data_IF_746231262016
#
_entry.id   IF_746231262016
#
_cell.length_a   1.000
_cell.length_b   1.000
_cell.length_c   1.000
_cell.angle_alpha   90.00
_cell.angle_beta   90.00
_cell.angle_gamma   90.00
#
_symmetry.space_group_name_H-M   'P 1'
#
loop_
_entity.id
_entity.type
_entity.pdbx_description
1 polymer ?
#
# COMPACT_ATOMS: atom_id res chain seq x y z
N UNK A 1 27.26 -9.06 1.81
CA UNK A 1 26.80 -8.09 1.38
C UNK A 1 26.06 -6.76 2.06
N UNK A 2 25.84 -5.46 2.53
CA UNK A 2 25.51 -4.58 3.58
C UNK A 2 24.42 -4.21 1.95
N UNK A 3 22.98 -4.27 2.39
CA UNK A 3 21.95 -3.55 1.74
C UNK A 3 21.77 -2.16 2.13
N UNK A 4 22.64 -1.00 2.05
CA UNK A 4 22.30 0.11 2.47
C UNK A 4 21.63 0.56 1.12
N UNK A 5 20.73 2.00 1.71
CA UNK A 5 19.66 2.43 0.61
C UNK A 5 18.90 1.36 -0.22
N UNK A 6 18.24 2.34 -1.02
CA UNK A 6 17.38 1.36 -2.07
C UNK A 6 18.43 0.64 -3.14
N UNK A 7 17.68 -0.50 -2.95
CA UNK A 7 18.25 -1.84 -3.88
C UNK A 7 17.21 -1.47 -5.34
N UNK A 8 18.54 -1.47 -6.23
CA UNK A 8 18.25 -1.67 -7.80
C UNK A 8 18.61 -3.29 -8.28
N UNK A 9 17.47 -3.25 -9.50
CA UNK A 9 18.23 -4.85 -10.00
C UNK A 9 19.27 -4.62 -11.20
N UNK A 10 19.53 -5.79 -11.61
CA UNK A 10 20.49 -5.64 -12.15
C UNK A 10 20.88 -7.21 -12.75
N UNK A 11 20.70 -7.51 -14.30
CA UNK A 11 20.90 -8.47 -15.13
C UNK A 11 22.34 -8.60 -15.29
N UNK A 12 22.86 -9.96 -14.76
CA UNK A 12 24.83 -10.15 -14.92
C UNK A 12 24.34 -11.47 -15.94
N UNK A 13 24.80 -11.06 -16.80
CA UNK A 13 25.14 -12.25 -17.60
C UNK A 13 26.86 -13.06 -17.36
N UNK A 14 26.82 -14.03 -16.92
CA UNK A 14 28.45 -14.51 -16.95
C UNK A 14 28.58 -16.21 -17.61
N UNK A 15 29.69 -16.55 -17.98
CA UNK A 15 30.19 -18.10 -18.69
C UNK A 15 31.31 -18.28 -17.63
N UNK A 16 31.70 -19.61 -18.07
CA UNK A 16 33.14 -20.09 -18.09
C UNK A 16 34.14 -19.18 -19.34
N UNK A 17 35.37 -19.09 -18.72
CA UNK A 17 36.14 -18.55 -20.02
C UNK A 17 36.39 -20.37 -21.05
N UNK A 18 36.26 -19.92 -22.62
CA UNK A 18 36.43 -20.91 -23.58
C UNK A 18 37.78 -21.57 -22.72
N UNK A 19 37.50 -22.83 -23.25
CA UNK A 19 38.75 -23.75 -23.16
C UNK A 19 38.93 -24.43 -24.21
N UNK A 20 40.15 -24.47 -24.73
CA UNK A 20 40.11 -26.26 -25.87
C UNK A 20 39.32 -27.29 -26.48
N UNK A 21 38.63 -27.46 -24.73
CA UNK A 21 37.81 -28.81 -24.47
C UNK A 21 36.31 -28.28 -24.64
N UNK A 22 36.03 -27.29 -24.09
CA UNK A 22 35.00 -25.94 -24.71
C UNK A 22 34.97 -25.00 -25.08
N UNK A 23 34.69 -24.79 -26.60
CA UNK A 23 35.02 -23.88 -27.08
C UNK A 23 33.71 -22.82 -26.72
N UNK A 24 32.47 -23.44 -26.68
CA UNK A 24 31.16 -22.22 -26.55
C UNK A 24 30.78 -22.60 -25.39
N UNK A 25 31.13 -22.05 -23.99
CA UNK A 25 30.60 -22.70 -22.50
C UNK A 25 29.14 -21.68 -22.55
N UNK A 26 28.29 -22.55 -22.24
CA UNK A 26 26.69 -22.08 -22.03
C UNK A 26 26.68 -20.55 -21.21
N UNK A 27 25.87 -19.65 -21.14
CA UNK A 27 25.60 -18.33 -20.80
C UNK A 27 24.77 -18.65 -19.34
N UNK A 28 25.19 -18.08 -18.17
CA UNK A 28 23.79 -18.07 -16.82
C UNK A 28 23.49 -16.43 -16.99
N UNK A 29 22.46 -16.50 -16.67
CA UNK A 29 21.72 -15.10 -16.46
C UNK A 29 20.78 -15.20 -15.07
N UNK A 30 21.81 -14.03 -14.29
CA UNK A 30 20.70 -14.00 -13.22
C UNK A 30 19.99 -12.47 -12.62
N UNK A 31 19.12 -12.49 -12.38
CA UNK A 31 18.51 -10.94 -11.48
C UNK A 31 19.10 -10.93 -10.21
N UNK A 32 19.72 -9.92 -9.84
CA UNK A 32 20.46 -9.62 -8.59
C UNK A 32 20.20 -8.43 -8.14
N UNK A 33 19.81 -7.79 -6.85
CA UNK A 33 19.39 -6.84 -6.03
C UNK A 33 20.10 -6.45 -5.29
N UNK A 34 21.19 -5.04 -5.64
CA UNK A 34 21.70 -4.40 -5.41
C UNK A 34 22.10 -3.14 -4.94
N UNK A 35 22.53 -2.53 -4.48
CA UNK A 35 22.89 -0.63 -4.48
C UNK A 35 23.51 -0.44 -5.86
N UNK A 36 25.21 -1.07 -6.31
CA UNK A 36 25.48 -0.67 -7.17
C UNK A 36 25.75 -2.13 -8.33
N UNK A 37 26.59 -1.78 -9.29
CA UNK A 37 26.91 -2.85 -10.57
C UNK A 37 28.12 -3.90 -10.15
N UNK A 38 29.09 -3.15 -8.93
CA UNK A 38 30.16 -3.71 -8.05
C UNK A 38 29.57 -5.20 -7.64
N UNK A 39 28.86 -4.63 -6.26
CA UNK A 39 28.10 -5.46 -5.73
C UNK A 39 27.65 -6.48 -6.92
N UNK A 40 26.52 -5.96 -7.11
CA UNK A 40 26.06 -7.01 -8.07
C UNK A 40 26.55 -8.13 -9.06
N UNK A 41 27.96 -7.79 -9.72
CA UNK A 41 28.66 -8.59 -10.07
C UNK A 41 29.15 -9.91 -9.09
N UNK A 42 29.50 -9.03 -7.81
CA UNK A 42 30.43 -9.72 -6.36
C UNK A 42 28.96 -10.86 -6.10
N UNK A 43 27.66 -10.60 -6.06
CA UNK A 43 26.95 -11.56 -5.68
C UNK A 43 26.51 -12.96 -6.61
N UNK A 44 26.60 -11.84 -7.81
CA UNK A 44 26.35 -13.45 -9.07
C UNK A 44 27.79 -14.29 -8.75
N UNK A 45 28.66 -13.89 -8.93
CA UNK A 45 30.21 -15.07 -8.20
C UNK A 45 29.68 -15.67 -7.15
N UNK A 46 29.20 -15.86 -5.75
CA UNK A 46 28.36 -16.17 -5.00
C UNK A 46 27.52 -17.37 -5.48
N UNK A 47 26.38 -16.44 -6.16
CA UNK A 47 25.50 -17.87 -6.27
C UNK A 47 25.78 -18.71 -7.38
N UNK A 48 26.54 -18.53 -8.33
CA UNK A 48 26.76 -18.98 -9.43
C UNK A 48 28.18 -20.56 -8.98
N UNK A 49 28.91 -20.01 -7.98
CA UNK A 49 29.71 -20.76 -7.41
C UNK A 49 29.01 -21.62 -6.82
N UNK A 50 27.77 -21.53 -6.14
CA UNK A 50 27.34 -23.13 -5.54
C UNK A 50 26.62 -23.98 -6.75
N UNK A 51 25.46 -23.10 -7.40
CA UNK A 51 24.98 -23.68 -8.28
C UNK A 51 25.62 -24.59 -9.53
N UNK A 52 26.72 -24.23 -10.23
CA UNK A 52 27.66 -24.48 -11.25
C UNK A 52 28.97 -24.63 -10.92
N UNK A 53 29.76 -24.72 -9.42
CA UNK A 53 30.55 -24.79 -9.23
C UNK A 53 31.88 -23.88 -10.12
N UNK A 54 31.17 -22.29 -10.58
CA UNK A 54 32.25 -21.52 -11.68
C UNK A 54 32.48 -20.60 -10.84
N UNK A 55 33.77 -20.40 -10.77
CA UNK A 55 34.53 -19.21 -9.94
C UNK A 55 34.95 -17.71 -11.06
N UNK A 56 35.30 -16.42 -10.57
CA UNK A 56 35.54 -15.70 -10.75
C UNK A 56 36.76 -15.78 -11.42
N UNK A 57 38.14 -16.37 -11.44
CA UNK A 57 38.99 -16.30 -12.09
C UNK A 57 38.45 -17.48 -13.27
N UNK A 58 38.36 -18.64 -13.30
CA UNK A 58 38.12 -19.50 -14.13
C UNK A 58 36.57 -18.74 -15.21
N UNK A 59 35.79 -17.62 -15.06
CA UNK A 59 34.80 -17.41 -16.13
C UNK A 59 35.34 -15.71 -15.98
N UNK A 60 34.05 -15.12 -16.90
CA UNK A 60 34.18 -13.64 -17.22
C UNK A 60 32.83 -13.34 -17.16
N UNK A 61 32.12 -11.75 -16.81
CA UNK A 61 30.95 -11.33 -17.11
C UNK A 61 30.72 -10.99 -18.21
N UNK A 62 29.82 -11.45 -19.20
CA UNK A 62 29.96 -11.21 -20.29
C UNK A 62 28.98 -9.48 -20.33
N UNK A 63 27.70 -9.53 -19.66
CA UNK A 63 26.52 -8.19 -19.29
C UNK A 63 26.46 -8.02 -18.07
N UNK A 64 26.45 -6.69 -17.59
CA UNK A 64 26.12 -6.27 -16.37
C UNK A 64 25.30 -4.99 -16.29
N UNK A 65 23.97 -4.88 -16.69
CA UNK A 65 23.04 -3.38 -16.83
C UNK A 65 21.65 -3.95 -16.05
N UNK A 66 21.72 -2.51 -15.81
CA UNK A 66 20.57 -2.32 -14.51
C UNK A 66 18.94 -2.49 -15.37
N UNK A 67 18.17 -3.17 -14.58
CA UNK A 67 17.00 -3.21 -15.39
C UNK A 67 16.04 -2.35 -14.61
N UNK A 68 15.17 -1.74 -15.23
CA UNK A 68 14.06 -0.95 -15.04
C UNK A 68 13.00 -0.91 -15.24
N UNK A 69 12.03 -0.89 -14.73
CA UNK A 69 10.55 -0.96 -14.22
C UNK A 69 9.76 -1.35 -15.57
N UNK A 70 8.97 -1.77 -16.19
CA UNK A 70 8.33 -1.60 -17.26
C UNK A 70 7.09 -1.07 -16.95
N UNK A 71 6.45 -0.50 -15.90
CA UNK A 71 5.53 0.25 -15.57
C UNK A 71 5.79 0.88 -14.00
N UNK A 72 6.59 2.24 -13.81
CA UNK A 72 7.21 2.36 -12.58
C UNK A 72 5.83 2.94 -11.98
N UNK A 73 4.79 3.36 -12.58
CA UNK A 73 3.80 4.20 -12.22
C UNK A 73 2.55 3.22 -11.68
N UNK A 74 2.91 2.06 -11.81
CA UNK A 74 1.31 1.56 -11.62
C UNK A 74 1.57 0.45 -10.28
N UNK A 75 0.39 0.30 -9.32
CA UNK A 75 1.29 -0.29 -8.36
C UNK A 75 0.92 -1.89 -8.63
N UNK A 76 2.05 -2.84 -7.69
CA UNK A 76 1.67 -3.81 -8.16
C UNK A 76 1.68 -5.11 -7.04
N UNK A 77 1.53 -6.00 -6.69
CA UNK A 77 2.13 -6.73 -5.75
C UNK A 77 3.31 -8.13 -5.84
N UNK A 78 4.11 -8.12 -5.13
CA UNK A 78 5.15 -8.74 -5.25
C UNK A 78 5.01 -9.96 -4.81
N UNK A 79 5.70 -11.79 -5.16
CA UNK A 79 5.53 -12.81 -4.66
C UNK A 79 7.34 -12.31 -4.26
N UNK A 80 8.04 -12.62 -3.03
CA UNK A 80 8.64 -13.06 -3.01
C UNK A 80 9.18 -14.40 -2.11
N UNK A 81 10.38 -15.08 -2.56
CA UNK A 81 10.91 -16.07 -2.18
C UNK A 81 12.27 -15.93 -2.12
N UNK A 82 12.20 -16.26 -0.53
CA UNK A 82 13.84 -16.37 -0.19
C UNK A 82 14.03 -17.46 0.85
N UNK A 83 14.96 -17.89 0.70
CA UNK A 83 15.97 -18.46 2.15
C UNK A 83 16.91 -17.10 2.76
N UNK A 84 16.50 -18.05 4.37
CA UNK A 84 17.04 -16.89 5.42
C UNK A 84 17.82 -17.85 5.96
N UNK A 85 19.52 -17.34 6.79
CA UNK A 85 20.17 -18.50 7.40
C UNK A 85 19.48 -17.72 9.05
N UNK A 86 19.12 -18.39 9.99
CA UNK A 86 18.95 -18.04 11.48
C UNK A 86 20.01 -18.68 11.62
N UNK A 87 19.74 -18.10 13.65
CA UNK A 87 20.79 -18.42 14.46
C UNK A 87 21.20 -20.15 14.13
N UNK A 88 19.31 -20.49 14.34
CA UNK A 88 19.84 -22.34 14.41
C UNK A 88 19.40 -23.21 13.02
N UNK A 89 19.59 -22.28 12.24
CA UNK A 89 19.26 -23.31 10.93
C UNK A 89 18.94 -22.04 9.84
N UNK A 90 18.52 -22.89 8.43
CA UNK A 90 18.29 -22.61 7.25
C UNK A 90 16.84 -22.38 6.91
N UNK A 91 16.26 -21.68 6.38
CA UNK A 91 14.31 -21.54 6.35
C UNK A 91 14.44 -20.70 5.15
N UNK A 92 13.29 -21.10 4.65
CA UNK A 92 12.49 -21.01 3.48
C UNK A 92 11.06 -20.10 4.17
N UNK A 93 10.93 -19.19 2.84
CA UNK A 93 10.09 -18.24 3.55
C UNK A 93 9.18 -17.75 2.17
N UNK A 94 7.86 -17.56 2.75
CA UNK A 94 7.47 -16.56 1.22
C UNK A 94 6.61 -15.58 1.25
N UNK A 95 6.76 -14.57 0.98
CA UNK A 95 6.50 -13.20 1.81
C UNK A 95 5.71 -12.28 0.04
N UNK A 96 5.41 -11.38 0.52
CA UNK A 96 4.12 -10.19 -0.21
C UNK A 96 4.50 -9.16 -0.13
N UNK A 97 4.70 -8.44 -0.93
CA UNK A 97 4.80 -6.77 -1.17
C UNK A 97 4.49 -6.18 -1.67
N UNK A 98 3.85 -5.13 -1.34
CA UNK A 98 2.91 -4.00 -2.28
C UNK A 98 3.71 -2.76 -2.63
N UNK A 99 4.18 -2.59 -4.15
CA UNK A 99 5.04 -1.47 -4.40
C UNK A 99 4.97 -1.13 -5.79
N UNK A 100 5.51 -0.18 -6.45
CA UNK A 100 5.27 0.58 -7.74
C UNK A 100 6.61 -0.82 -8.30
N UNK A 101 7.85 -0.51 -7.97
CA UNK A 101 8.75 -1.32 -8.15
C UNK A 101 9.19 -2.88 -7.82
N UNK A 102 9.60 -3.97 -8.64
CA UNK A 102 10.60 -5.01 -7.95
C UNK A 102 11.37 -4.81 -6.85
N UNK A 103 12.67 -3.47 -7.38
CA UNK A 103 13.91 -3.08 -6.63
C UNK A 103 13.40 -2.54 -4.80
N UNK A 104 11.88 -1.58 -5.41
CA UNK A 104 11.54 -1.00 -4.10
C UNK A 104 10.63 -2.33 -2.96
N UNK A 105 10.06 -3.65 -4.09
CA UNK A 105 9.52 -4.66 -3.02
C UNK A 105 10.64 -5.38 -2.25
N UNK A 106 11.76 -5.49 -3.08
CA UNK A 106 13.02 -6.57 -2.34
C UNK A 106 13.46 -5.29 -1.32
N UNK A 107 14.01 -4.21 -1.58
CA UNK A 107 14.42 -3.12 -0.77
C UNK A 107 13.09 -3.38 1.05
N UNK A 108 12.32 -2.93 0.72
CA UNK A 108 11.27 -4.00 1.37
C UNK A 108 11.66 -4.90 2.33
N UNK A 109 11.34 -5.74 1.68
CA UNK A 109 11.60 -6.96 2.14
C UNK A 109 13.06 -7.06 2.64
N UNK A 110 13.97 -6.59 2.48
CA UNK A 110 15.71 -6.32 3.08
C UNK A 110 15.29 -6.02 4.58
N UNK A 111 14.74 -4.86 4.99
CA UNK A 111 14.15 -4.21 5.93
C UNK A 111 13.84 -5.11 6.59
N UNK A 112 12.55 -5.44 6.08
CA UNK A 112 11.64 -6.46 6.91
C UNK A 112 12.04 -7.78 7.73
N UNK A 113 12.91 -8.03 6.96
CA UNK A 113 13.61 -9.31 7.08
C UNK A 113 14.48 -8.96 8.88
N UNK A 114 15.18 -7.68 8.60
CA UNK A 114 16.17 -6.92 9.82
C UNK A 114 15.37 -6.80 10.72
N UNK A 115 13.89 -6.35 10.81
CA UNK A 115 12.82 -5.47 11.25
C UNK A 115 12.48 -6.91 12.53
N UNK A 116 11.76 -7.87 11.62
CA UNK A 116 10.92 -9.29 12.75
C UNK A 116 12.11 -10.12 12.59
N UNK A 117 12.96 -10.88 11.66
CA UNK A 117 13.53 -11.65 12.30
C UNK A 117 15.57 -11.37 12.46
N UNK A 118 15.75 -10.46 12.66
CA UNK A 118 17.03 -9.71 12.66
C UNK A 118 18.05 -10.02 11.86
N UNK A 119 17.38 -10.55 10.74
CA UNK A 119 18.50 -11.05 9.38
C UNK A 119 19.17 -10.20 8.94
N UNK A 120 20.49 -10.20 9.16
CA UNK A 120 21.16 -9.39 8.21
C UNK A 120 21.26 -9.66 6.66
N UNK A 121 21.41 -8.40 5.76
CA UNK A 121 21.46 -9.04 4.63
C UNK A 121 22.33 -10.15 3.74
N UNK A 122 23.63 -10.05 4.39
CA UNK A 122 23.97 -11.19 3.73
C UNK A 122 23.49 -12.51 4.07
N UNK A 123 22.70 -12.88 4.99
CA UNK A 123 22.09 -14.17 5.04
C UNK A 123 21.48 -14.58 4.41
N UNK A 124 19.79 -13.38 3.95
CA UNK A 124 19.30 -13.30 2.91
C UNK A 124 19.41 -13.33 1.82
N UNK A 125 19.03 -15.10 1.28
CA UNK A 125 19.05 -14.91 -0.14
C UNK A 125 17.24 -15.17 -1.45
N UNK A 126 17.63 -14.25 -2.32
CA UNK A 126 16.11 -14.33 -2.67
C UNK A 126 16.35 -15.24 -4.04
N UNK A 127 15.33 -16.17 -3.97
CA UNK A 127 15.58 -16.82 -5.13
C UNK A 127 14.62 -16.83 -5.85
N UNK A 128 13.35 -16.25 -6.09
CA UNK A 128 12.56 -15.55 -7.03
C UNK A 128 11.54 -14.86 -6.52
N UNK A 129 11.64 -13.52 -7.47
CA UNK A 129 10.52 -12.36 -7.45
C UNK A 129 9.90 -12.05 -8.49
N UNK A 130 8.58 -12.50 -8.40
CA UNK A 130 7.49 -12.16 -9.29
C UNK A 130 6.02 -11.23 -9.17
N UNK A 131 5.56 -10.35 -9.88
CA UNK A 131 4.72 -9.98 -10.10
C UNK A 131 3.25 -10.98 -9.85
N UNK A 132 2.48 -10.71 -8.84
CA UNK A 132 1.52 -11.44 -8.19
C UNK A 132 -0.08 -10.81 -8.64
N UNK A 133 -0.87 -11.65 -9.31
CA UNK A 133 -2.46 -11.21 -9.44
C UNK A 133 -2.99 -10.84 -8.11
N UNK A 134 -3.98 -10.09 -7.64
CA UNK A 134 -4.47 -9.98 -6.88
C UNK A 134 -5.43 -10.93 -5.99
N UNK A 135 -5.97 -11.36 -6.85
CA UNK A 135 -6.35 -12.61 -6.21
C UNK A 135 -6.17 -13.85 -6.15
N UNK A 136 -4.87 -13.91 -6.47
CA UNK A 136 -3.79 -14.81 -5.87
C UNK A 136 -3.01 -14.34 -4.43
N UNK A 137 -2.68 -13.18 -4.04
CA UNK A 137 -2.26 -12.95 -2.82
C UNK A 137 -2.76 -13.61 -1.56
N UNK A 138 -1.69 -14.12 -1.14
CA UNK A 138 -1.84 -14.86 0.18
C UNK A 138 -2.18 -14.08 1.60
N UNK A 139 -1.37 -13.20 1.53
CA UNK A 139 -0.93 -12.18 2.58
C UNK A 139 -2.01 -11.20 3.53
N UNK A 140 -3.25 -11.23 4.55
CA UNK A 140 -4.17 -10.22 5.10
C UNK A 140 -3.41 -9.14 4.41
N UNK A 141 -2.10 -8.87 5.03
CA UNK A 141 -1.38 -7.26 5.05
C UNK A 141 -1.61 -6.90 3.73
N UNK A 142 -1.54 -7.51 2.38
CA UNK A 142 -1.71 -6.99 1.43
C UNK A 142 -2.99 -7.15 0.76
N UNK A 143 -3.81 -7.82 0.92
CA UNK A 143 -5.47 -7.94 0.87
C UNK A 143 -6.38 -6.93 1.14
N UNK A 144 -6.03 -6.64 2.45
CA UNK A 144 -6.64 -5.31 2.76
C UNK A 144 -6.50 -4.62 2.12
N UNK A 145 -5.52 -4.00 1.11
CA UNK A 145 -5.50 -3.06 0.24
C UNK A 145 -5.54 -3.65 -1.19
N UNK A 146 -6.52 -4.65 -1.28
CA UNK A 146 -7.32 -4.96 -2.69
C UNK A 146 -8.94 -4.63 -2.62
N UNK A 147 -9.04 -3.98 -3.57
CA UNK A 147 -10.83 -3.89 -3.63
C UNK A 147 -11.77 -5.03 -3.85
N UNK A 148 -12.74 -4.92 -2.38
CA UNK A 148 -13.85 -5.52 -2.53
C UNK A 148 -14.21 -5.88 -1.00
N UNK A 149 -13.44 -5.51 0.23
CA UNK A 149 -14.35 -5.73 1.48
C UNK A 149 -13.52 -4.60 2.37
N UNK A 150 -13.52 -3.67 2.05
CA UNK A 150 -14.11 -2.63 2.74
C UNK A 150 -15.35 -1.45 3.04
N UNK A 151 -16.36 -2.50 2.57
CA UNK A 151 -17.73 -2.04 2.63
C UNK A 151 -18.10 -3.16 3.39
N UNK A 152 -17.60 -4.85 3.55
CA UNK A 152 -18.61 -5.59 4.39
C UNK A 152 -18.30 -5.30 5.94
N UNK A 153 -17.38 -4.53 6.60
CA UNK A 153 -17.20 -4.83 7.80
C UNK A 153 -17.51 -3.26 8.37
N UNK A 154 -17.84 -2.52 7.87
CA UNK A 154 -18.57 -1.34 8.79
C UNK A 154 -20.10 -1.04 8.30
N UNK A 155 -20.62 -2.17 7.42
CA UNK A 155 -22.09 -2.58 7.22
C UNK A 155 -23.15 -3.12 8.03
N UNK A 156 -22.46 -3.30 9.61
CA UNK A 156 -23.10 -4.26 10.44
C UNK A 156 -23.40 -4.16 11.86
N UNK A 157 -23.28 -2.19 12.11
CA UNK A 157 -23.59 -1.52 13.32
C UNK A 157 -24.47 -0.33 12.73
N UNK A 158 -25.52 -0.05 12.20
CA UNK A 158 -26.49 0.56 12.35
C UNK A 158 -26.74 1.48 13.37
N UNK A 159 -25.74 2.33 13.82
CA UNK A 159 -27.10 3.42 14.72
C UNK A 159 -27.34 4.64 13.31
N UNK A 160 -28.49 4.60 13.09
CA UNK A 160 -29.10 5.40 12.19
C UNK A 160 -29.28 6.30 13.24
N UNK A 161 -29.01 7.94 13.24
CA UNK A 161 -28.91 8.80 13.99
C UNK A 161 -30.77 9.29 13.52
N UNK A 162 -31.88 9.11 14.54
CA UNK A 162 -32.74 10.21 14.69
C UNK A 162 -32.70 11.28 14.84
N UNK A 163 -33.06 12.58 13.79
CA UNK A 163 -32.55 13.98 14.55
C UNK A 163 -33.53 14.17 16.08
N UNK A 164 -32.96 15.50 16.39
CA UNK A 164 -33.31 15.51 17.82
C UNK A 164 -34.76 16.30 17.66
N UNK A 165 -35.98 14.98 18.28
CA UNK A 165 -37.37 15.65 18.91
C UNK A 165 -36.86 15.71 20.44
N UNK A 166 -37.18 16.99 20.17
CA UNK A 166 -37.67 17.06 22.20
C UNK A 166 -37.52 16.12 22.91
N UNK A 167 -37.27 16.41 24.08
CA UNK A 167 -37.13 15.55 25.34
C UNK A 167 -38.33 16.11 25.90
N UNK A 168 -39.31 15.48 25.96
CA UNK A 168 -40.64 15.39 27.29
C UNK A 168 -40.37 14.07 28.73
N UNK A 169 -39.82 14.69 29.33
CA UNK A 169 -39.72 13.67 30.62
C UNK A 169 -41.44 12.68 30.75
N UNK A 170 -41.61 11.60 30.92
CA UNK A 170 -42.56 10.78 31.62
C UNK A 170 -42.79 10.96 32.77
N UNK A 171 -43.80 11.76 33.30
CA UNK A 171 -44.36 11.80 34.45
C UNK A 171 -45.27 10.75 34.58
N UNK A 172 -44.75 9.80 35.74
CA UNK A 172 -46.04 8.83 35.97
C UNK A 172 -47.45 9.74 36.66
N UNK A 173 -48.31 9.91 36.20
CA UNK A 173 -49.64 9.78 36.45
C UNK A 173 -50.85 9.06 35.96
N UNK A 174 -51.89 8.35 36.48
CA UNK A 174 -53.06 7.99 35.63
C UNK A 174 -54.07 8.70 35.89
N UNK A 175 -54.92 9.46 34.92
CA UNK A 175 -56.16 10.23 35.27
C UNK A 175 -56.67 10.64 33.84
N UNK A 176 -58.28 10.37 33.96
CA UNK A 176 -59.08 9.53 33.39
C UNK A 176 -59.91 10.18 32.09
N UNK A 177 -60.13 9.49 30.78
CA UNK A 177 -60.65 9.84 29.52
C UNK A 177 -61.86 10.53 29.79
N UNK A 178 -62.13 11.63 28.97
CA UNK A 178 -63.69 11.56 28.66
C UNK A 178 -63.96 11.63 27.12
N UNK A 179 -65.16 10.56 26.82
CA UNK A 179 -65.88 10.96 25.50
C UNK A 179 -66.02 11.49 24.02
N UNK A 180 -66.18 11.07 23.22
CA UNK A 180 -67.17 11.34 21.67
C UNK A 180 -65.99 12.12 21.25
N UNK A 181 -66.56 12.21 19.70
CA UNK A 181 -67.54 11.46 18.62
C UNK A 181 -66.54 11.13 17.11
N UNK A 182 -66.92 10.32 16.93
CA UNK A 182 -66.79 10.01 15.74
C UNK A 182 -67.79 10.43 14.45
N UNK A 183 -67.40 10.79 13.63
CA UNK A 183 -68.38 11.90 12.35
C UNK A 183 -67.78 12.59 11.89
N UNK A 184 -67.21 12.27 10.45
CA UNK A 184 -68.05 11.53 9.06
C UNK A 184 -67.38 11.93 8.06
N UNK A 185 -67.42 11.62 7.21
CA UNK A 185 -67.17 11.53 5.35
C UNK A 185 -67.87 12.78 4.65
N UNK A 186 -66.87 13.58 3.79
CA UNK A 186 -67.18 13.79 2.58
C UNK A 186 -66.98 15.05 2.20
N UNK A 187 -66.32 15.07 0.60
CA UNK A 187 -66.46 15.96 -0.18
C UNK A 187 -65.94 17.53 -0.64
N UNK A 188 -64.97 17.64 -1.07
CA UNK A 188 -64.83 18.06 -2.62
C UNK A 188 -64.96 20.31 -1.93
N UNK A 189 -64.04 21.22 -2.46
CA UNK A 189 -64.43 22.13 -3.55
C UNK A 189 -62.82 22.97 -3.46
N UNK A 190 -62.29 22.89 -4.97
CA UNK A 190 -61.40 23.74 -5.05
C UNK A 190 -61.35 25.09 -5.12
N UNK A 191 -60.31 25.87 -5.04
CA UNK A 191 -60.26 27.31 -5.61
C UNK A 191 -58.19 27.33 -5.54
N UNK A 192 -58.39 28.32 -6.96
CA UNK A 192 -57.28 28.33 -7.83
C UNK A 192 -56.65 29.85 -7.02
N UNK A 193 -55.11 29.74 -7.68
CA UNK A 193 -54.08 30.99 -7.97
C UNK A 193 -53.20 30.90 -6.84
N UNK A 194 -51.92 31.38 -7.36
CA UNK A 194 -50.68 31.61 -6.53
C UNK A 194 -49.36 31.18 -7.31
N UNK A 195 -49.09 32.00 -8.35
CA UNK A 195 -47.63 31.93 -8.97
C UNK A 195 -46.81 32.58 -7.76
N UNK A 196 -46.13 31.66 -7.30
CA UNK A 196 -44.69 32.89 -6.93
C UNK A 196 -43.62 31.90 -6.58
N UNK A 197 -42.38 31.95 -7.50
CA UNK A 197 -41.13 31.87 -8.26
C UNK A 197 -40.36 33.02 -7.12
N UNK A 198 -39.44 31.85 -6.34
CA UNK A 198 -38.20 32.49 -5.40
C UNK A 198 -37.41 32.70 -6.68
N UNK A 199 -36.85 34.29 -6.91
CA UNK A 199 -35.77 34.61 -7.91
C UNK A 199 -34.26 34.26 -7.13
N UNK A 200 -33.63 34.03 -8.59
CA UNK A 200 -32.08 33.80 -7.61
C UNK A 200 -31.40 35.05 -7.33
N UNK A 201 -30.75 35.36 -6.60
CA UNK A 201 -29.33 36.84 -6.68
C UNK A 201 -28.20 35.91 -7.37
N UNK A 202 -27.73 36.24 -8.14
CA UNK A 202 -25.81 35.93 -8.61
C UNK A 202 -25.30 37.03 -7.71
N UNK A 203 -24.44 36.49 -6.89
CA UNK A 203 -22.79 37.25 -7.11
C UNK A 203 -21.76 36.49 -6.67
N UNK A 204 -20.80 35.97 -7.58
CA UNK A 204 -19.70 36.01 -7.89
C UNK A 204 -18.80 36.17 -7.23
N UNK A 205 -17.42 35.79 -6.83
CA UNK A 205 -16.04 36.40 -6.29
C UNK A 205 -15.92 36.49 -4.63
N UNK A 206 -15.27 35.66 -4.29
CA UNK A 206 -13.86 36.27 -4.18
C UNK A 206 -13.42 34.89 -3.50
N UNK A 207 -12.01 34.82 -4.16
CA UNK A 207 -10.67 33.56 -4.18
C UNK A 207 -10.79 32.55 -3.39
N UNK A 208 -11.23 31.46 -3.30
CA UNK A 208 -10.75 30.68 -2.09
C UNK A 208 -9.65 29.52 -2.88
N UNK A 209 -8.24 30.16 -2.33
CA UNK A 209 -7.72 28.95 -2.68
C UNK A 209 -7.69 27.72 -2.78
N UNK A 210 -7.92 26.86 -3.57
CA UNK A 210 -7.68 25.16 -3.55
C UNK A 210 -6.75 24.36 -3.16
N UNK A 211 -6.48 24.00 -1.68
CA UNK A 211 -4.87 23.39 -1.15
C UNK A 211 -5.27 22.22 -2.25
N UNK A 212 -4.67 22.20 -3.29
CA UNK A 212 -3.67 21.23 -4.22
C UNK A 212 -2.90 20.51 -2.78
N UNK A 213 -4.06 19.31 -1.94
CA UNK A 213 -3.46 18.02 -1.52
C UNK A 213 -4.34 16.82 -2.80
N UNK A 214 -3.80 16.73 -3.46
CA UNK A 214 -3.93 14.98 -4.27
C UNK A 214 -2.87 14.95 -4.91
N UNK A 215 -1.65 14.65 -4.23
CA UNK A 215 -1.13 13.49 -5.16
C UNK A 215 -1.35 11.83 -4.88
N UNK A 216 -2.40 12.02 -6.41
CA UNK A 216 -2.99 10.93 -6.80
C UNK A 216 -1.63 9.98 -7.12
N UNK A 217 -1.71 8.97 -6.39
CA UNK A 217 -1.27 7.49 -5.78
C UNK A 217 -2.66 7.05 -7.36
N UNK A 218 -2.00 5.92 -8.48
CA UNK A 218 -2.79 5.54 -9.28
C UNK A 218 -3.45 4.00 -8.39
N UNK A 219 -4.33 4.80 -7.35
CA UNK A 219 -4.96 3.45 -6.63
C UNK A 219 -6.83 4.06 -6.74
N UNK A 220 -7.26 2.34 -7.04
CA UNK A 220 -8.58 2.38 -7.05
C UNK A 220 -9.35 3.52 -6.43
N UNK A 221 -10.21 4.60 -6.90
CA UNK A 221 -11.07 5.81 -6.58
C UNK A 221 -12.13 5.04 -5.28
N UNK A 222 -12.20 4.04 -4.87
CA UNK A 222 -12.90 2.87 -3.97
C UNK A 222 -12.78 2.88 -2.51
N UNK A 223 -10.98 2.48 -2.45
CA UNK A 223 -10.69 2.84 -1.37
C UNK A 223 -10.39 3.61 -0.65
N UNK A 224 -11.12 4.02 0.92
CA UNK A 224 -10.56 5.47 1.57
C UNK A 224 -9.98 5.22 3.13
N UNK A 225 -9.07 6.15 3.31
CA UNK A 225 -8.40 5.84 4.83
C UNK A 225 -8.40 7.33 5.35
N UNK A 226 -8.90 7.25 6.32
CA UNK A 226 -8.82 8.52 7.14
C UNK A 226 -7.37 8.37 7.64
N UNK A 227 -6.97 9.46 7.62
CA UNK A 227 -5.97 9.42 8.59
C UNK A 227 -5.95 10.17 9.51
N UNK A 228 -6.66 8.99 11.00
CA UNK A 228 -7.07 9.33 12.40
C UNK A 228 -6.41 10.63 13.10
N UNK A 229 -5.05 10.59 12.83
CA UNK A 229 -4.11 10.95 13.50
C UNK A 229 -3.12 11.51 13.08
N UNK A 230 -2.59 13.34 12.46
CA UNK A 230 -1.19 13.02 12.14
C UNK A 230 -0.10 13.76 12.82
N UNK A 231 0.97 13.66 12.85
CA UNK A 231 2.19 14.07 13.87
C UNK A 231 2.34 15.21 13.33
N UNK A 232 2.47 16.46 13.03
CA UNK A 232 3.48 17.25 12.71
C UNK A 232 4.68 17.47 13.26
N UNK A 233 5.67 16.89 12.68
CA UNK A 233 7.36 16.83 12.90
C UNK A 233 7.57 18.04 12.12
N UNK A 234 7.73 19.50 12.98
CA UNK A 234 8.63 20.48 11.74
C UNK A 234 9.87 21.03 12.85
N UNK A 235 10.93 20.60 12.31
CA UNK A 235 12.15 20.73 12.82
C UNK A 235 12.85 22.02 13.26
N UNK A 236 12.22 23.12 12.72
CA UNK A 236 12.81 24.67 12.86
C UNK A 236 11.31 25.41 13.42
N UNK A 237 10.54 24.62 14.40
CA UNK A 237 9.54 25.39 15.20
C UNK A 237 9.98 25.88 16.94
N UNK A 238 9.53 26.86 16.94
CA UNK A 238 9.64 27.30 18.23
C UNK A 238 9.82 26.74 19.24
N UNK A 239 10.63 26.34 20.15
CA UNK A 239 10.67 24.68 21.04
C UNK A 239 9.55 25.36 21.87
N UNK A 240 9.13 26.54 22.30
CA UNK A 240 8.35 26.76 23.61
C UNK A 240 6.95 27.23 22.21
N UNK A 241 5.94 27.25 22.43
CA UNK A 241 4.50 27.49 21.81
C UNK A 241 3.16 27.78 22.46
N UNK A 242 2.54 28.90 22.63
CA UNK A 242 1.39 28.62 23.84
C UNK A 242 0.58 28.16 23.24
N UNK A 243 0.19 27.76 21.49
CA UNK A 243 -1.01 26.78 21.31
C UNK A 243 -0.11 25.52 21.56
N UNK A 244 -1.19 24.49 22.05
CA UNK A 244 -1.00 23.15 21.63
C UNK A 244 -1.19 22.59 20.71
N UNK A 245 -0.43 21.62 20.12
CA UNK A 245 -0.79 20.94 17.92
C UNK A 245 -1.99 20.24 18.58
N UNK A 246 -2.32 20.72 17.47
CA UNK A 246 -3.83 19.13 17.24
C UNK A 246 -3.05 18.08 15.80
N UNK A 247 -3.81 17.55 16.40
CA UNK A 247 -3.72 15.76 15.49
C UNK A 247 -4.57 15.31 14.57
N UNK A 248 -5.91 16.08 15.29
CA UNK A 248 -7.12 15.64 14.36
C UNK A 248 -7.31 16.70 13.17
N UNK A 249 -7.45 16.25 11.81
CA UNK A 249 -7.84 16.98 10.58
C UNK A 249 -8.68 16.49 9.60
#
# INVERSE_FOLDING_TARGET
MKASGTLREYKVVGRCLPTPKCRTPPLYRMRIFAPNHVVAKSRFWYFVSQLKKMKKSSGEIVYCGQVFEKSPLRVKNFGIWLRYDSRSGTHNMYREYRDLTTAGAVTQCYRDMGARHRARAHSIQIMKVEEIAASKCRRPAVKQFHVSALGALLGGLGWGGVSPGTWSWPSCFPVPQPWELQGGTGFDAGARWGVATPQWPLEERLRGFVPFTHLSLPQDSKIKFPLPHRVLRRQHKPRFTTKRPNTFF
#
